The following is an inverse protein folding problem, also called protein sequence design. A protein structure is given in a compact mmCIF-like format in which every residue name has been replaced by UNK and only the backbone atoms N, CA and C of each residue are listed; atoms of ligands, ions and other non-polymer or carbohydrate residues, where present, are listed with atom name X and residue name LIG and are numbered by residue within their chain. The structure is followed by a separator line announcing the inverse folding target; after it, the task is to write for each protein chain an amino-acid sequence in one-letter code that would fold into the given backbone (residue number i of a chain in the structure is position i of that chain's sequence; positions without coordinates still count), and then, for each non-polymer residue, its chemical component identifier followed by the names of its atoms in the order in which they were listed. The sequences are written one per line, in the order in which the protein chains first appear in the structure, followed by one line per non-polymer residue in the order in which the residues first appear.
data_IF_843719502611
#
_entry.id   IF_843719502611
#
_cell.length_a   1.000
_cell.length_b   1.000
_cell.length_c   1.000
_cell.angle_alpha   90.00
_cell.angle_beta   90.00
_cell.angle_gamma   90.00
#
_symmetry.space_group_name_H-M   'P 1'
#
loop_
_entity.id
_entity.type
_entity.pdbx_description
1 polymer ?
#
# COMPACT_ATOMS: atom_id res chain seq x y z
N UNK A 1 35.21 33.84 -1.74
CA UNK A 1 33.80 33.61 -1.45
C UNK A 1 33.28 32.30 -1.27
N UNK A 2 32.95 32.32 -0.05
CA UNK A 2 32.55 31.10 0.69
C UNK A 2 31.79 30.79 1.05
N UNK A 3 30.58 29.79 0.64
CA UNK A 3 29.02 29.50 0.74
C UNK A 3 29.00 28.49 1.69
N UNK A 4 28.21 28.41 2.87
CA UNK A 4 28.36 27.99 4.52
C UNK A 4 26.74 27.43 4.10
N UNK A 5 26.83 26.33 3.79
CA UNK A 5 25.26 25.86 3.58
C UNK A 5 25.42 24.84 5.05
N UNK A 6 24.48 25.79 6.25
CA UNK A 6 24.23 24.65 7.49
C UNK A 6 22.70 24.54 7.45
N UNK A 7 22.53 23.13 7.90
CA UNK A 7 21.02 23.03 7.81
C UNK A 7 20.86 21.98 9.46
N UNK A 8 20.17 22.95 10.34
CA UNK A 8 19.75 21.92 12.04
C UNK A 8 18.34 21.55 11.70
N UNK A 9 18.28 20.44 11.77
CA UNK A 9 17.37 19.31 11.66
C UNK A 9 16.84 19.60 13.83
N UNK A 10 15.39 19.72 13.76
CA UNK A 10 14.66 18.98 14.66
C UNK A 10 12.97 18.47 14.40
N UNK A 11 12.93 17.56 14.68
CA UNK A 11 12.11 16.83 14.58
C UNK A 11 11.02 16.97 15.41
N UNK A 12 9.82 18.08 15.37
CA UNK A 12 8.59 18.02 16.43
C UNK A 12 7.37 18.28 15.66
N UNK A 13 7.39 18.54 14.27
CA UNK A 13 5.71 18.48 13.47
C UNK A 13 6.41 17.86 12.42
N UNK A 14 4.84 17.18 11.61
CA UNK A 14 4.63 16.62 10.46
C UNK A 14 4.21 17.24 9.45
N UNK A 15 4.02 18.58 9.52
CA UNK A 15 3.91 19.52 8.26
C UNK A 15 4.94 20.18 7.89
N UNK A 16 6.38 19.79 7.71
CA UNK A 16 7.79 20.61 7.71
C UNK A 16 7.45 20.48 5.96
N UNK A 17 7.07 22.19 5.50
CA UNK A 17 7.65 22.38 4.49
C UNK A 17 9.57 22.55 4.98
N UNK A 18 10.16 21.56 3.30
CA UNK A 18 11.54 21.97 3.13
C UNK A 18 12.05 23.72 3.40
N UNK A 19 12.57 23.91 4.23
CA UNK A 19 12.60 25.66 4.86
C UNK A 19 14.47 25.39 4.60
N UNK A 20 14.77 26.25 3.07
CA UNK A 20 16.33 25.97 3.11
C UNK A 20 16.53 28.05 3.29
N UNK A 21 17.43 28.40 4.09
CA UNK A 21 17.66 29.68 4.04
C UNK A 21 18.99 29.63 3.42
N UNK A 22 19.25 30.34 2.84
CA UNK A 22 20.74 30.17 2.15
C UNK A 22 20.95 31.60 2.91
N UNK A 23 22.05 31.97 3.71
CA UNK A 23 22.38 32.84 4.57
C UNK A 23 23.59 33.18 3.67
N UNK A 24 23.72 34.55 3.21
CA UNK A 24 24.76 35.32 2.29
C UNK A 24 25.57 36.21 3.34
N UNK A 25 26.17 36.13 4.03
CA UNK A 25 27.20 36.92 4.73
C UNK A 25 27.79 38.05 4.08
N UNK A 26 27.26 38.99 4.39
CA UNK A 26 27.75 40.13 3.89
C UNK A 26 28.81 41.08 4.40
N UNK A 27 29.42 40.38 5.74
CA UNK A 27 30.36 41.46 6.31
C UNK A 27 31.78 41.30 6.14
N UNK A 28 32.25 40.73 4.85
CA UNK A 28 33.25 40.19 3.59
C UNK A 28 33.62 41.53 2.42
N UNK A 29 32.17 42.23 2.70
CA UNK A 29 32.65 43.11 1.26
C UNK A 29 33.46 44.66 1.77
N UNK A 30 34.19 45.50 0.63
CA UNK A 30 34.83 46.23 0.96
C UNK A 30 33.89 47.32 1.29
N UNK A 31 33.87 48.13 2.11
CA UNK A 31 32.98 49.32 2.43
C UNK A 31 32.54 50.58 1.27
N UNK A 32 31.61 50.45 0.20
CA UNK A 32 31.67 51.62 -0.12
C UNK A 32 31.25 50.77 -1.82
N UNK A 33 30.93 49.19 -2.13
CA UNK A 33 30.65 48.38 -3.00
C UNK A 33 29.05 48.35 -3.19
N UNK A 34 28.25 49.16 -3.97
CA UNK A 34 26.64 49.28 -4.11
C UNK A 34 26.52 47.40 -5.19
N UNK A 35 26.30 46.97 -4.27
CA UNK A 35 25.89 45.60 -4.95
C UNK A 35 24.42 45.84 -5.72
N UNK A 36 24.52 45.73 -7.37
CA UNK A 36 23.54 45.34 -7.75
C UNK A 36 22.47 44.05 -7.41
N UNK A 37 21.88 44.12 -6.60
CA UNK A 37 21.11 43.69 -5.99
C UNK A 37 20.03 42.84 -7.23
N UNK A 38 19.54 43.58 -8.12
CA UNK A 38 19.00 42.69 -9.27
C UNK A 38 19.93 41.90 -9.96
N UNK A 39 20.70 42.04 -9.77
CA UNK A 39 22.01 41.24 -10.67
C UNK A 39 22.05 40.05 -10.00
N UNK A 40 22.50 39.97 -8.79
CA UNK A 40 22.85 39.27 -7.75
C UNK A 40 21.34 37.76 -7.45
N UNK A 41 20.20 38.39 -7.39
CA UNK A 41 18.65 37.91 -7.34
C UNK A 41 18.82 37.34 -8.54
N UNK A 42 19.26 37.85 -9.88
CA UNK A 42 19.40 36.90 -11.45
C UNK A 42 20.21 35.98 -11.46
N UNK A 43 21.53 35.57 -10.94
CA UNK A 43 22.45 34.89 -10.72
C UNK A 43 21.76 33.40 -9.71
N UNK A 44 21.23 34.20 -8.75
CA UNK A 44 20.64 32.92 -7.97
C UNK A 44 19.62 32.32 -8.41
N UNK A 45 18.67 32.85 -8.80
CA UNK A 45 17.64 31.81 -9.90
C UNK A 45 18.60 31.23 -10.57
N UNK A 46 19.39 31.93 -11.43
CA UNK A 46 20.06 31.40 -12.71
C UNK A 46 20.69 29.57 -11.83
N UNK A 47 21.19 29.68 -11.19
CA UNK A 47 22.01 28.48 -10.00
C UNK A 47 20.82 27.52 -9.75
N UNK A 48 19.86 28.17 -8.82
CA UNK A 48 18.54 27.27 -8.18
C UNK A 48 17.97 26.65 -9.88
N UNK A 49 18.00 27.13 -10.89
CA UNK A 49 17.21 26.76 -12.04
C UNK A 49 18.42 25.96 -12.75
N UNK A 50 19.54 25.60 -12.34
CA UNK A 50 20.72 24.46 -12.75
C UNK A 50 20.47 23.45 -11.51
N UNK A 51 20.56 24.05 -10.81
CA UNK A 51 20.29 22.83 -9.65
C UNK A 51 18.64 22.32 -9.88
N UNK A 52 17.60 22.87 -10.26
CA UNK A 52 16.38 22.28 -11.03
C UNK A 52 16.67 21.20 -11.72
N UNK A 53 17.15 21.32 -12.88
CA UNK A 53 17.65 21.03 -14.47
C UNK A 53 18.53 19.80 -14.02
N UNK A 54 19.41 19.85 -12.64
CA UNK A 54 20.18 18.70 -12.79
C UNK A 54 19.27 17.38 -11.74
N UNK A 55 18.50 18.25 -10.99
CA UNK A 55 17.89 17.07 -9.69
C UNK A 55 16.66 16.63 -10.48
N UNK A 56 15.58 17.02 -10.98
CA UNK A 56 14.41 17.22 -11.71
C UNK A 56 14.25 17.80 -13.03
N UNK A 57 14.77 16.69 -13.91
CA UNK A 57 14.56 17.23 -15.54
C UNK A 57 12.56 16.62 -15.44
N UNK A 58 12.04 17.72 -15.33
CA UNK A 58 10.17 17.09 -15.60
C UNK A 58 9.95 18.53 -15.73
N UNK A 59 9.54 19.38 -14.09
CA UNK A 59 8.90 19.77 -13.32
C UNK A 59 8.68 21.23 -14.01
N UNK A 60 7.42 21.12 -14.30
CA UNK A 60 7.05 22.65 -14.86
C UNK A 60 5.99 23.61 -13.51
N UNK A 61 6.86 24.05 -12.53
CA UNK A 61 7.08 24.99 -12.03
C UNK A 61 7.22 26.34 -12.12
N UNK A 62 6.69 27.30 -11.92
CA UNK A 62 7.11 28.66 -11.66
C UNK A 62 7.17 29.24 -10.36
N UNK A 63 8.72 29.54 -10.30
CA UNK A 63 9.10 30.12 -8.77
C UNK A 63 9.09 31.61 -8.45
N UNK A 64 8.18 32.11 -7.57
CA UNK A 64 7.98 33.29 -7.48
C UNK A 64 8.77 33.89 -6.38
N UNK A 65 9.68 34.71 -6.30
CA UNK A 65 10.66 35.17 -5.26
C UNK A 65 9.99 36.55 -4.83
N UNK A 66 9.56 36.85 -3.67
CA UNK A 66 9.47 37.60 -2.77
C UNK A 66 10.07 38.61 -1.88
N UNK A 67 10.74 39.58 -2.06
CA UNK A 67 11.74 40.05 -1.30
C UNK A 67 10.68 40.67 0.20
N UNK A 68 11.73 40.43 0.92
CA UNK A 68 10.81 40.67 2.51
C UNK A 68 12.12 41.62 3.30
N UNK A 69 11.55 42.71 3.15
CA UNK A 69 12.58 43.71 4.06
C UNK A 69 12.56 44.12 5.51
N UNK A 70 12.75 43.32 6.66
CA UNK A 70 12.67 44.09 7.80
C UNK A 70 14.39 45.01 8.12
N UNK A 71 13.58 46.34 8.02
CA UNK A 71 14.90 47.30 8.36
C UNK A 71 15.77 47.43 7.67
N UNK A 72 16.59 48.67 7.77
CA UNK A 72 17.22 49.60 6.87
C UNK A 72 18.94 49.22 6.63
N UNK A 73 19.00 47.84 7.07
CA UNK A 73 20.55 47.57 7.54
C UNK A 73 21.09 46.17 7.16
N UNK A 74 19.80 45.21 7.07
CA UNK A 74 19.93 44.00 6.69
C UNK A 74 19.02 43.07 5.99
N UNK A 75 19.69 42.53 4.94
CA UNK A 75 18.88 41.88 3.78
C UNK A 75 19.06 40.99 3.58
N UNK A 76 18.59 39.89 4.64
CA UNK A 76 18.86 38.53 4.65
C UNK A 76 17.36 37.52 4.89
N UNK A 77 16.84 37.45 3.32
CA UNK A 77 15.85 36.22 3.52
C UNK A 77 15.00 36.08 2.31
N UNK A 78 15.30 35.37 1.08
CA UNK A 78 14.48 35.36 -0.04
C UNK A 78 13.66 33.77 0.05
N UNK A 79 12.40 34.22 0.73
CA UNK A 79 11.78 33.05 0.54
C UNK A 79 11.62 32.85 -0.83
N UNK A 80 11.52 31.50 -1.29
CA UNK A 80 10.81 30.64 -2.35
C UNK A 80 9.85 29.57 -1.50
N UNK A 81 9.11 30.26 -1.95
CA UNK A 81 7.68 29.33 -1.32
C UNK A 81 7.47 28.72 -2.77
N UNK A 82 7.61 27.38 -2.92
CA UNK A 82 7.14 26.75 -4.01
C UNK A 82 5.82 26.48 -3.57
N UNK A 83 4.88 27.14 -4.38
CA UNK A 83 3.53 27.38 -4.45
C UNK A 83 3.04 25.37 -5.10
N UNK A 84 3.13 24.59 -4.15
CA UNK A 84 2.45 23.38 -4.16
C UNK A 84 1.27 23.61 -4.72
N UNK A 85 0.65 24.11 -5.75
CA UNK A 85 -0.60 24.39 -6.27
C UNK A 85 -0.36 23.72 -7.43
N UNK A 86 0.72 23.05 -7.78
CA UNK A 86 0.40 21.43 -8.28
C UNK A 86 0.16 20.22 -7.34
N UNK A 87 -1.06 20.11 -6.73
CA UNK A 87 -1.78 18.90 -6.30
C UNK A 87 -2.23 18.26 -7.13
N UNK A 88 -1.90 17.16 -7.41
CA UNK A 88 -1.98 15.81 -8.37
C UNK A 88 -0.96 15.64 -9.24
N UNK A 89 0.08 15.32 -9.32
CA UNK A 89 1.06 14.14 -9.52
C UNK A 89 0.79 13.21 -8.72
N UNK A 90 0.08 12.55 -7.94
CA UNK A 90 0.09 11.22 -7.79
C UNK A 90 0.94 10.56 -7.79
N UNK A 91 2.26 10.64 -7.02
CA UNK A 91 3.83 9.66 -7.23
C UNK A 91 2.95 8.42 -7.72
N UNK A 92 3.65 7.79 -9.25
CA UNK A 92 2.85 6.50 -9.54
C UNK A 92 3.64 5.87 -8.29
N UNK A 93 3.04 4.48 -8.07
CA UNK A 93 4.26 3.62 -7.34
C UNK A 93 4.87 3.00 -8.35
N UNK A 94 6.42 3.19 -7.48
CA UNK A 94 7.18 2.06 -8.25
C UNK A 94 7.08 1.01 -8.55
N UNK A 95 6.48 0.59 -9.45
CA UNK A 95 5.41 -0.60 -9.86
C UNK A 95 6.40 -2.49 -9.40
N UNK A 96 7.87 -1.65 -9.34
CA UNK A 96 8.65 -2.99 -8.92
C UNK A 96 8.53 -3.44 -7.54
N UNK A 97 8.25 -3.11 -6.09
CA UNK A 97 7.62 -3.74 -5.16
C UNK A 97 6.50 -4.42 -5.60
N UNK A 98 5.41 -3.89 -6.35
CA UNK A 98 4.68 -4.55 -5.90
C UNK A 98 4.38 -5.81 -7.38
N UNK A 99 4.92 -5.32 -7.97
CA UNK A 99 5.67 -6.82 -8.61
C UNK A 99 6.68 -7.80 -7.97
N UNK A 100 7.36 -7.67 -7.59
CA UNK A 100 8.59 -8.43 -6.67
C UNK A 100 8.28 -9.30 -5.61
N UNK A 101 7.24 -8.23 -4.62
CA UNK A 101 6.14 -9.03 -3.15
C UNK A 101 5.30 -10.15 -3.95
N UNK A 102 4.41 -9.65 -4.87
CA UNK A 102 3.85 -10.85 -5.60
C UNK A 102 4.37 -12.13 -6.61
N UNK A 103 5.22 -11.57 -7.00
CA UNK A 103 5.93 -12.86 -7.47
C UNK A 103 6.50 -14.17 -6.37
N UNK A 104 7.53 -13.13 -5.37
CA UNK A 104 7.73 -14.11 -4.80
C UNK A 104 7.18 -14.57 -3.58
N UNK A 105 6.11 -14.07 -3.31
CA UNK A 105 5.05 -15.20 -2.65
C UNK A 105 4.17 -15.88 -3.64
N UNK A 106 4.21 -15.91 -4.99
CA UNK A 106 3.39 -16.74 -5.75
C UNK A 106 4.71 -18.27 -6.25
N UNK A 107 5.93 -17.36 -6.03
CA UNK A 107 7.38 -18.53 -6.20
C UNK A 107 7.24 -19.04 -4.75
N UNK A 108 7.09 -18.68 -3.42
CA UNK A 108 6.99 -19.15 -2.24
C UNK A 108 5.50 -20.53 -2.53
N UNK A 109 4.50 -19.87 -2.68
CA UNK A 109 3.09 -20.67 -2.99
C UNK A 109 3.16 -22.04 -3.87
N UNK A 110 4.20 -22.00 -5.04
CA UNK A 110 4.57 -22.65 -6.31
C UNK A 110 5.32 -23.94 -5.36
N UNK A 111 6.45 -23.69 -4.64
CA UNK A 111 7.49 -24.29 -3.96
C UNK A 111 6.33 -25.15 -2.58
N UNK A 112 6.14 -24.64 -1.67
CA UNK A 112 5.26 -25.51 -0.39
C UNK A 112 4.46 -26.19 -0.97
N UNK A 113 3.58 -26.45 -2.36
CA UNK A 113 2.56 -27.24 -2.50
C UNK A 113 2.93 -27.80 -3.46
N UNK A 114 3.88 -27.72 -4.06
CA UNK A 114 4.75 -29.11 -4.78
C UNK A 114 4.04 -28.88 -6.54
N UNK A 115 3.93 -27.12 -7.21
CA UNK A 115 3.12 -26.73 -8.02
C UNK A 115 1.91 -26.78 -8.75
N UNK A 116 1.35 -26.75 -7.54
CA UNK A 116 -0.20 -26.77 -7.41
C UNK A 116 -0.74 -25.65 -8.17
N UNK A 117 0.25 -24.61 -7.58
CA UNK A 117 0.16 -23.08 -7.31
C UNK A 117 1.22 -22.74 -8.61
N UNK A 118 0.58 -23.24 -10.39
CA UNK A 118 1.73 -22.83 -11.03
C UNK A 118 2.42 -21.85 -11.52
N UNK A 119 3.19 -21.80 -12.82
CA UNK A 119 3.81 -20.53 -13.17
C UNK A 119 2.57 -19.72 -13.64
N UNK A 120 1.56 -19.97 -13.90
CA UNK A 120 0.27 -19.57 -14.46
C UNK A 120 -0.68 -18.70 -13.25
N UNK A 121 -0.66 -19.54 -11.83
CA UNK A 121 -1.11 -18.64 -10.96
C UNK A 121 -0.26 -17.75 -11.14
N UNK A 122 0.87 -17.69 -11.04
CA UNK A 122 1.73 -16.65 -10.04
C UNK A 122 1.85 -15.20 -11.12
N UNK A 123 1.93 -15.47 -12.45
CA UNK A 123 2.31 -14.73 -13.27
C UNK A 123 0.53 -13.77 -13.17
N UNK A 124 -0.72 -14.76 -13.24
CA UNK A 124 -2.20 -14.33 -13.18
C UNK A 124 -2.02 -13.44 -11.64
N UNK A 125 -1.78 -13.94 -10.80
CA UNK A 125 -1.61 -13.40 -9.22
C UNK A 125 -0.38 -12.13 -9.83
N UNK A 126 0.15 -11.63 -10.01
CA UNK A 126 1.30 -10.79 -10.25
C UNK A 126 1.17 -9.59 -10.85
N UNK A 127 0.66 -9.92 -12.01
CA UNK A 127 -0.02 -9.03 -13.01
C UNK A 127 -0.93 -8.22 -12.55
N UNK A 128 -1.81 -8.91 -11.57
CA UNK A 128 -3.02 -7.74 -10.95
C UNK A 128 -2.68 -7.26 -9.88
N UNK A 129 -1.80 -7.49 -9.22
CA UNK A 129 -1.22 -6.78 -8.07
C UNK A 129 -0.26 -5.79 -8.20
N UNK A 130 0.21 -6.36 -9.14
CA UNK A 130 0.94 -4.94 -10.16
C UNK A 130 0.53 -3.68 -11.28
N UNK A 131 -0.21 -4.24 -12.15
CA UNK A 131 -0.91 -3.58 -12.71
C UNK A 131 -2.57 -3.34 -12.72
N UNK A 132 -3.24 -4.24 -11.65
CA UNK A 132 -4.54 -4.14 -11.47
C UNK A 132 -5.51 -3.06 -11.32
N UNK A 133 -5.45 -2.35 -10.08
CA UNK A 133 -6.36 -1.41 -10.02
C UNK A 133 -5.67 0.01 -10.50
N UNK A 134 -4.47 0.04 -10.90
CA UNK A 134 -3.50 0.96 -11.58
C UNK A 134 -3.57 1.34 -13.13
N UNK A 135 -4.65 0.41 -13.78
CA UNK A 135 -5.19 0.53 -15.09
C UNK A 135 -5.76 1.37 -14.96
N UNK A 136 -6.70 2.00 -13.84
CA UNK A 136 -7.31 3.46 -14.09
C UNK A 136 -6.30 4.30 -13.91
N UNK A 137 -5.62 4.64 -13.30
CA UNK A 137 -4.41 5.90 -13.80
C UNK A 137 -4.18 5.97 -14.93
N UNK A 138 -3.77 4.56 -15.65
CA UNK A 138 -3.45 4.36 -16.95
C UNK A 138 -4.81 5.01 -18.27
N UNK A 139 -5.93 4.70 -17.81
CA UNK A 139 -7.19 5.47 -18.65
C UNK A 139 -7.05 6.77 -18.04
N UNK A 140 -7.25 7.47 -16.97
CA UNK A 140 -7.24 8.73 -17.15
C UNK A 140 -6.15 9.51 -17.67
N UNK A 141 -4.59 8.89 -17.73
CA UNK A 141 -3.11 9.59 -18.68
C UNK A 141 -4.24 9.30 -20.10
N UNK A 142 -4.34 8.39 -20.35
CA UNK A 142 -4.80 7.94 -22.05
C UNK A 142 -5.56 8.76 -22.43
N UNK A 143 -6.98 9.00 -21.35
CA UNK A 143 -8.36 10.01 -21.39
C UNK A 143 -7.88 11.50 -21.72
N UNK A 144 -6.56 12.25 -20.93
CA UNK A 144 -5.98 13.46 -20.65
C UNK A 144 -5.35 13.45 -23.06
N UNK A 145 -5.21 12.62 -23.31
CA UNK A 145 -4.28 12.66 -24.81
C UNK A 145 -5.20 13.46 -25.65
N UNK A 146 -6.60 12.56 -25.09
CA UNK A 146 -7.50 12.86 -26.07
C UNK A 146 -8.80 14.50 -25.89
N UNK A 147 -8.71 14.50 -24.54
CA UNK A 147 -9.12 15.61 -23.97
C UNK A 147 -11.22 15.71 -24.29
N UNK A 148 -11.33 16.29 -23.51
CA UNK A 148 -13.34 16.75 -23.95
C UNK A 148 -13.45 15.62 -23.12
N UNK A 149 -14.71 15.15 -23.67
CA UNK A 149 -15.47 13.98 -23.20
C UNK A 149 -14.52 12.83 -22.50
N UNK A 150 -13.69 12.49 -23.03
CA UNK A 150 -12.41 11.04 -22.73
C UNK A 150 -11.57 11.36 -21.78
N UNK A 151 -11.44 12.40 -21.94
CA UNK A 151 -10.79 13.13 -20.13
C UNK A 151 -11.76 13.35 -18.79
N UNK A 152 -13.10 13.79 -19.11
CA UNK A 152 -13.87 13.17 -17.85
C UNK A 152 -13.74 11.85 -17.85
N UNK A 153 -13.93 10.93 -18.79
CA UNK A 153 -14.62 9.65 -18.53
C UNK A 153 -13.38 8.74 -18.37
N UNK A 154 -11.97 9.02 -18.75
CA UNK A 154 -10.76 8.56 -17.96
C UNK A 154 -10.47 8.86 -16.36
N UNK A 155 -10.82 10.04 -16.13
CA UNK A 155 -10.79 10.26 -14.72
C UNK A 155 -11.98 9.88 -13.84
N UNK A 156 -13.63 9.73 -14.83
CA UNK A 156 -14.32 8.79 -13.77
C UNK A 156 -14.03 7.34 -13.61
N UNK A 157 -13.23 6.93 -14.86
CA UNK A 157 -13.29 5.53 -14.85
C UNK A 157 -12.00 5.20 -13.72
N UNK A 158 -10.81 6.12 -13.88
CA UNK A 158 -9.99 5.90 -12.47
C UNK A 158 -10.36 5.91 -11.51
N UNK A 159 -11.08 6.51 -11.02
CA UNK A 159 -11.99 6.53 -9.15
C UNK A 159 -12.34 5.49 -9.30
N UNK A 160 -13.56 4.82 -9.98
CA UNK A 160 -14.34 3.51 -10.01
C UNK A 160 -13.28 2.59 -9.96
N UNK A 161 -12.15 2.58 -10.85
CA UNK A 161 -11.47 0.96 -11.19
C UNK A 161 -10.44 1.16 -9.96
N UNK A 162 -10.01 1.86 -9.24
CA UNK A 162 -8.92 2.15 -8.41
C UNK A 162 -9.28 2.18 -6.71
N UNK A 163 -11.22 1.54 -6.60
CA UNK A 163 -11.14 1.20 -5.85
C UNK A 163 -11.18 -0.22 -5.29
N UNK A 164 -10.97 -1.04 -4.01
CA UNK A 164 -10.68 -2.26 -3.71
C UNK A 164 -11.38 -3.37 -4.20
N UNK A 165 -13.42 -3.40 -4.00
CA UNK A 165 -13.66 -3.95 -4.73
C UNK A 165 -14.28 -3.76 -5.84
N UNK A 166 -14.14 -2.57 -6.47
CA UNK A 166 -14.84 -2.30 -7.97
C UNK A 166 -13.77 -3.02 -9.32
N UNK A 167 -12.94 -2.90 -8.76
CA UNK A 167 -12.04 -3.41 -9.69
C UNK A 167 -11.79 -4.75 -10.05
N UNK A 168 -12.63 -5.72 -8.91
CA UNK A 168 -13.05 -6.97 -8.57
C UNK A 168 -14.35 -7.17 -9.74
N UNK A 169 -15.62 -5.98 -9.36
CA UNK A 169 -16.57 -6.41 -9.35
C UNK A 169 -17.17 -6.01 -11.47
N UNK A 170 -16.19 -5.13 -11.33
CA UNK A 170 -16.42 -4.60 -12.69
C UNK A 170 -15.66 -5.23 -13.84
N UNK A 171 -14.01 -5.57 -13.86
CA UNK A 171 -13.28 -6.16 -14.46
C UNK A 171 -13.01 -7.43 -14.15
N UNK A 172 -13.33 -8.24 -13.04
CA UNK A 172 -12.94 -9.36 -12.12
C UNK A 172 -13.63 -10.53 -13.45
N UNK A 173 -14.65 -10.30 -13.95
CA UNK A 173 -15.46 -11.35 -14.93
C UNK A 173 -14.95 -11.05 -16.13
N UNK A 174 -14.39 -9.93 -16.91
CA UNK A 174 -14.17 -9.67 -17.89
C UNK A 174 -12.93 -10.43 -17.80
N UNK A 175 -11.59 -9.51 -17.11
CA UNK A 175 -10.54 -9.91 -16.90
C UNK A 175 -10.18 -11.91 -16.80
N UNK A 176 -11.10 -12.57 -16.16
CA UNK A 176 -11.22 -14.03 -16.12
C UNK A 176 -11.21 -14.69 -17.23
N UNK A 177 -12.08 -14.38 -18.35
CA UNK A 177 -12.27 -15.35 -19.35
C UNK A 177 -10.24 -15.02 -20.17
N UNK A 178 -10.40 -13.77 -20.06
CA UNK A 178 -8.99 -12.99 -20.72
C UNK A 178 -7.87 -14.19 -20.41
N UNK A 179 -7.74 -13.92 -19.17
CA UNK A 179 -6.71 -14.76 -18.32
C UNK A 179 -6.58 -16.07 -18.29
N UNK A 180 -8.14 -16.95 -18.82
CA UNK A 180 -7.76 -18.40 -18.99
C UNK A 180 -7.54 -18.74 -20.13
N UNK A 181 -8.47 -17.63 -21.52
CA UNK A 181 -7.45 -17.86 -22.84
C UNK A 181 -6.06 -17.94 -23.10
N UNK A 182 -4.83 -16.92 -22.46
CA UNK A 182 -3.74 -16.87 -22.35
C UNK A 182 -3.23 -17.93 -21.56
N UNK A 183 -3.62 -17.72 -20.54
CA UNK A 183 -3.22 -19.14 -19.49
C UNK A 183 -3.32 -20.63 -21.04
N UNK A 184 -4.61 -20.79 -21.59
CA UNK A 184 -4.61 -21.62 -22.72
C UNK A 184 -3.44 -21.53 -23.73
N UNK A 185 -3.23 -20.29 -24.34
CA UNK A 185 -2.13 -20.00 -24.85
C UNK A 185 -0.90 -20.52 -25.02
N UNK A 186 -0.30 -19.82 -24.20
CA UNK A 186 0.66 -20.14 -22.68
C UNK A 186 0.70 -21.40 -22.35
N UNK A 187 0.19 -22.33 -22.15
CA UNK A 187 0.88 -23.82 -22.16
C UNK A 187 0.50 -24.18 -23.87
N UNK A 188 -0.21 -23.91 -24.73
CA UNK A 188 -0.13 -24.43 -25.86
C UNK A 188 1.71 -24.47 -27.01
N UNK A 189 1.51 -22.86 -26.28
CA UNK A 189 3.23 -22.35 -26.90
C UNK A 189 4.33 -23.16 -26.19
N UNK A 190 3.96 -23.29 -25.22
CA UNK A 190 5.40 -24.50 -24.43
C UNK A 190 5.71 -22.89 -23.87
N UNK A 191 5.34 -21.67 -23.74
CA UNK A 191 5.78 -20.83 -22.75
C UNK A 191 6.10 -20.77 -21.37
N UNK A 192 4.92 -21.34 -20.58
CA UNK A 192 4.64 -21.63 -19.53
C UNK A 192 4.22 -22.92 -19.05
N UNK A 193 4.91 -23.86 -18.36
CA UNK A 193 4.41 -24.95 -17.65
C UNK A 193 3.59 -24.85 -16.39
N UNK A 194 2.95 -26.38 -16.35
CA UNK A 194 1.75 -26.40 -15.54
C UNK A 194 1.78 -27.60 -15.33
N UNK A 195 1.53 -28.64 -13.48
CA UNK A 195 1.54 -29.70 -13.35
C UNK A 195 0.79 -30.27 -13.96
N UNK A 196 -0.78 -30.16 -13.89
CA UNK A 196 -1.47 -31.03 -14.64
C UNK A 196 -1.40 -30.93 -16.00
N UNK A 197 -0.77 -30.14 -16.85
CA UNK A 197 -1.08 -29.51 -18.37
C UNK A 197 -2.29 -28.81 -18.23
N UNK A 198 -2.92 -28.41 -17.57
CA UNK A 198 -4.26 -27.83 -17.59
C UNK A 198 -3.96 -26.42 -17.40
N UNK A 199 -4.95 -25.83 -18.46
CA UNK A 199 -4.60 -24.28 -18.15
C UNK A 199 -5.25 -23.54 -17.18
N UNK A 200 -5.40 -22.45 -16.16
CA UNK A 200 -6.32 -21.93 -15.65
C UNK A 200 -7.75 -21.65 -15.86
N UNK A 201 -8.79 -22.30 -15.59
CA UNK A 201 -10.19 -22.05 -15.33
C UNK A 201 -10.21 -20.76 -15.08
N UNK A 202 -11.42 -20.35 -15.39
CA UNK A 202 -12.16 -18.64 -15.52
C UNK A 202 -12.48 -18.54 -13.98
N UNK A 203 -12.86 -19.05 -13.06
CA UNK A 203 -12.98 -19.26 -11.40
C UNK A 203 -11.51 -19.06 -10.80
N UNK A 204 -10.39 -20.10 -11.66
CA UNK A 204 -8.85 -19.94 -10.94
C UNK A 204 -8.41 -18.49 -11.28
N UNK A 205 -8.54 -18.11 -12.35
CA UNK A 205 -8.32 -16.34 -13.07
C UNK A 205 -9.13 -15.17 -12.28
N UNK A 206 -10.24 -15.25 -11.70
CA UNK A 206 -11.09 -14.80 -10.73
C UNK A 206 -10.58 -14.85 -9.83
N UNK A 207 -10.65 -15.67 -8.88
CA UNK A 207 -9.75 -15.70 -7.69
C UNK A 207 -8.22 -14.89 -7.40
N UNK A 208 -7.19 -15.28 -8.49
CA UNK A 208 -6.01 -14.97 -8.65
C UNK A 208 -6.19 -13.04 -8.97
N UNK A 209 -7.08 -12.52 -9.97
CA UNK A 209 -7.25 -11.27 -10.15
C UNK A 209 -7.77 -10.80 -8.80
N UNK A 210 -8.48 -11.10 -8.04
CA UNK A 210 -9.05 -10.68 -6.72
C UNK A 210 -7.67 -10.47 -5.46
N UNK A 211 -7.16 -11.53 -5.50
CA UNK A 211 -6.13 -11.64 -4.58
C UNK A 211 -5.14 -10.80 -5.17
N UNK A 212 -4.61 -10.46 -6.53
CA UNK A 212 -3.99 -9.12 -7.20
C UNK A 212 -4.40 -8.49 -6.57
N UNK A 213 -5.55 -7.53 -6.95
CA UNK A 213 -6.10 -6.69 -6.31
C UNK A 213 -5.83 -5.88 -4.65
N UNK A 214 -6.07 -6.90 -4.08
CA UNK A 214 -5.94 -6.57 -2.25
C UNK A 214 -4.96 -6.60 -2.58
N UNK A 215 -3.56 -7.21 -2.88
CA UNK A 215 -2.36 -7.20 -2.72
C UNK A 215 -2.24 -6.49 -3.15
N UNK A 216 -2.30 -5.19 -4.71
CA UNK A 216 -2.24 -4.21 -4.50
C UNK A 216 -2.15 -2.84 -4.01
N UNK A 217 -3.93 -3.23 -3.25
CA UNK A 217 -3.84 -2.23 -2.56
C UNK A 217 -3.20 -1.82 -0.89
N UNK A 218 -2.76 -3.37 -0.30
CA UNK A 218 -2.07 -3.71 0.85
C UNK A 218 -0.61 -2.79 0.60
N UNK A 219 -0.13 -2.84 -0.60
CA UNK A 219 1.19 -2.30 -0.76
C UNK A 219 0.95 -0.83 -0.66
N UNK A 220 -0.04 -0.31 -1.53
CA UNK A 220 0.08 1.02 -1.41
C UNK A 220 -0.66 1.62 -0.14
N UNK A 221 -1.08 0.83 0.80
CA UNK A 221 -1.79 1.32 2.09
C UNK A 221 -0.60 1.86 3.19
N UNK A 222 0.12 0.85 2.39
CA UNK A 222 1.69 0.48 3.46
C UNK A 222 2.89 1.36 2.85
N UNK A 223 2.85 1.81 1.31
CA UNK A 223 3.98 2.59 1.04
C UNK A 223 3.34 3.83 0.43
N UNK A 224 2.46 3.67 -0.61
CA UNK A 224 2.32 5.09 -1.57
C UNK A 224 1.63 6.15 -1.39
N UNK A 225 0.92 6.18 -0.33
CA UNK A 225 -0.11 7.28 0.41
C UNK A 225 0.21 8.29 1.71
N UNK A 226 1.79 8.00 1.94
CA UNK A 226 2.08 8.80 3.28
C UNK A 226 1.30 8.37 4.24
N UNK A 227 0.58 6.99 4.45
CA UNK A 227 -0.43 7.10 5.19
C UNK A 227 -1.82 7.82 5.22
N UNK A 228 -2.09 8.10 4.38
CA UNK A 228 -3.03 9.41 4.13
C UNK A 228 -4.64 8.14 3.47
N UNK A 229 -4.28 7.23 3.21
CA UNK A 229 -5.60 6.70 2.81
C UNK A 229 -6.61 6.48 3.63
N UNK A 230 -8.03 6.73 2.94
CA UNK A 230 -9.12 6.60 4.17
C UNK A 230 -8.98 5.18 5.22
N UNK A 231 -8.73 4.01 4.85
CA UNK A 231 -8.77 2.93 4.84
C UNK A 231 -7.70 3.14 6.61
N UNK A 232 -6.45 3.66 6.11
CA UNK A 232 -5.00 3.76 6.85
C UNK A 232 -5.56 4.94 8.02
N UNK A 233 -6.36 6.09 7.49
CA UNK A 233 -6.96 7.05 8.49
C UNK A 233 -7.73 6.55 9.52
N UNK A 234 -8.47 5.57 8.92
CA UNK A 234 -9.92 4.67 9.60
C UNK A 234 -9.12 3.61 10.52
N UNK A 235 -7.80 2.96 10.23
CA UNK A 235 -6.79 2.11 11.14
C UNK A 235 -6.70 2.90 12.54
N UNK A 236 -5.88 3.70 11.83
CA UNK A 236 -5.12 5.13 13.15
C UNK A 236 -6.15 5.26 13.61
N UNK A 237 -7.18 5.72 13.48
CA UNK A 237 -8.25 6.44 14.00
C UNK A 237 -9.07 5.43 15.29
N UNK A 238 -9.20 3.63 14.72
CA UNK A 238 -9.43 2.52 16.42
C UNK A 238 -8.03 3.00 17.50
N UNK A 239 -7.20 3.69 17.46
CA UNK A 239 -6.20 3.28 18.09
C UNK A 239 -5.71 4.48 19.78
N UNK A 240 -5.27 5.01 20.07
CA UNK A 240 -5.43 5.73 21.36
C UNK A 240 -3.80 6.31 21.07
N UNK A 241 -3.57 7.54 20.68
CA UNK A 241 -2.64 8.45 20.38
C UNK A 241 -2.33 9.63 21.14
N UNK A 242 -3.62 10.18 21.85
CA UNK A 242 -3.58 11.33 22.76
C UNK A 242 -2.78 11.04 24.53
N UNK A 243 -1.53 11.37 24.47
CA UNK A 243 -0.89 10.54 26.07
C UNK A 243 -1.18 9.04 26.25
N UNK A 244 -0.40 9.04 27.60
CA UNK A 244 -0.67 7.51 27.85
C UNK A 244 -2.05 7.24 27.70
N UNK A 245 -1.91 5.96 27.18
CA UNK A 245 -3.21 4.92 27.07
C UNK A 245 -4.13 4.71 28.60
N UNK A 246 -4.88 4.69 28.71
CA UNK A 246 -5.55 4.54 30.54
C UNK A 246 -5.64 3.01 29.99
N UNK A 247 -5.19 2.19 31.18
CA UNK A 247 -5.34 0.54 31.44
C UNK A 247 -6.86 0.65 31.83
N UNK A 248 -7.51 0.09 31.14
CA UNK A 248 -8.46 -0.77 31.18
C UNK A 248 -8.47 -2.17 31.68
N UNK A 249 -8.82 -2.60 33.17
CA UNK A 249 -8.89 -3.65 33.84
C UNK A 249 -9.79 -4.63 33.23
N UNK A 250 -10.89 -4.09 32.39
CA UNK A 250 -11.78 -5.18 31.89
C UNK A 250 -11.43 -5.45 30.48
N UNK A 251 -10.40 -5.04 29.92
CA UNK A 251 -9.56 -5.52 28.61
C UNK A 251 -8.76 -6.11 29.01
N UNK A 252 -7.58 -6.45 30.31
CA UNK A 252 -6.58 -6.94 30.73
C UNK A 252 -7.32 -8.64 30.43
N UNK A 253 -8.55 -8.33 31.52
CA UNK A 253 -9.44 -9.51 31.99
C UNK A 253 -9.91 -10.18 30.61
N UNK A 254 -10.48 -9.42 29.98
CA UNK A 254 -11.07 -10.35 28.40
C UNK A 254 -10.12 -10.66 27.17
N UNK A 255 -8.88 -9.73 27.39
CA UNK A 255 -7.94 -10.03 25.97
C UNK A 255 -7.30 -11.27 26.60
N UNK A 256 -6.73 -11.29 28.08
CA UNK A 256 -6.28 -12.54 28.51
C UNK A 256 -6.70 -13.52 28.63
N UNK A 257 -8.07 -13.54 28.76
CA UNK A 257 -9.06 -14.70 28.64
C UNK A 257 -9.31 -15.01 27.26
N UNK A 258 -8.95 -14.35 26.00
CA UNK A 258 -9.33 -14.70 24.56
C UNK A 258 -8.07 -15.34 24.61
N UNK A 259 -6.75 -14.60 24.87
CA UNK A 259 -5.74 -15.26 24.55
C UNK A 259 -5.40 -17.15 24.77
N UNK A 260 -6.18 -16.73 26.56
CA UNK A 260 -5.77 -18.39 26.82
C UNK A 260 -6.36 -19.06 26.17
N UNK A 261 -7.55 -18.76 25.77
CA UNK A 261 -8.42 -19.73 25.10
C UNK A 261 -8.07 -19.53 23.71
N UNK A 262 -7.53 -19.34 22.79
CA UNK A 262 -6.71 -19.22 21.90
C UNK A 262 -5.66 -20.12 22.17
N UNK A 263 -4.43 -20.15 23.08
CA UNK A 263 -3.15 -20.71 23.30
C UNK A 263 -4.02 -22.46 23.86
N UNK A 264 -4.70 -22.12 24.90
CA UNK A 264 -4.98 -23.42 25.64
C UNK A 264 -6.02 -24.07 24.23
N UNK A 265 -7.00 -24.17 23.60
CA UNK A 265 -8.04 -24.48 22.88
C UNK A 265 -6.89 -24.84 21.74
N UNK A 266 -6.41 -24.32 20.92
CA UNK A 266 -4.96 -24.57 20.30
C UNK A 266 -4.34 -25.89 20.41
N UNK A 267 -3.86 -25.93 21.73
CA UNK A 267 -3.24 -27.35 22.40
C UNK A 267 -3.78 -28.41 22.35
N UNK A 268 -5.22 -27.82 23.09
CA UNK A 268 -6.10 -28.91 22.71
C UNK A 268 -6.37 -29.60 22.10
N UNK A 269 -6.59 -29.07 20.24
CA UNK A 269 -7.09 -29.14 19.57
C UNK A 269 -6.15 -30.02 18.95
N UNK A 270 -4.20 -30.10 18.85
CA UNK A 270 -3.46 -30.26 18.11
C UNK A 270 -2.68 -31.23 18.83
N UNK A 271 -3.16 -32.16 20.50
CA UNK A 271 -2.95 -32.86 21.23
C UNK A 271 -2.27 -34.24 20.83
N UNK A 272 -1.13 -35.03 20.89
CA UNK A 272 -0.97 -36.01 19.95
C UNK A 272 -2.02 -36.92 20.30
N UNK A 273 -2.39 -37.42 21.21
CA UNK A 273 -3.44 -38.25 21.71
C UNK A 273 -4.47 -38.30 20.89
N UNK A 274 -4.88 -37.20 19.84
CA UNK A 274 -6.27 -37.27 19.59
C UNK A 274 -6.09 -38.01 17.91
N UNK A 275 -7.13 -39.13 17.51
CA UNK A 275 -7.63 -39.94 16.53
C UNK A 275 -7.77 -38.19 15.21
N UNK A 276 -8.01 -37.91 15.38
CA UNK A 276 -8.25 -37.07 14.55
C UNK A 276 -7.09 -36.63 13.12
N UNK A 277 -7.22 -36.32 11.95
CA UNK A 277 -6.39 -36.28 10.99
C UNK A 277 -5.54 -34.67 11.51
N UNK A 278 -4.47 -34.54 10.95
CA UNK A 278 -3.98 -33.29 11.13
C UNK A 278 -4.62 -32.10 10.10
N UNK A 279 -5.25 -32.49 8.73
CA UNK A 279 -6.26 -31.57 7.82
C UNK A 279 -7.32 -31.59 8.90
N UNK A 280 -7.76 -32.38 9.67
CA UNK A 280 -9.45 -32.01 10.66
C UNK A 280 -8.76 -31.34 12.00
N UNK A 281 -7.50 -31.42 12.38
CA UNK A 281 -7.38 -30.93 13.56
C UNK A 281 -6.71 -29.17 13.12
N UNK A 282 -6.25 -29.20 11.82
CA UNK A 282 -5.77 -27.55 10.98
C UNK A 282 -7.32 -26.67 10.63
N UNK A 283 -8.32 -27.54 10.40
CA UNK A 283 -9.46 -26.81 10.37
C UNK A 283 -10.01 -26.64 11.03
N UNK A 284 -10.09 -27.16 12.22
CA UNK A 284 -10.81 -27.00 13.39
C UNK A 284 -9.82 -25.79 14.40
N UNK A 285 -8.37 -25.43 14.13
CA UNK A 285 -7.64 -24.65 14.55
C UNK A 285 -7.87 -23.41 13.98
N UNK A 286 -7.63 -23.68 12.70
CA UNK A 286 -8.52 -22.09 12.14
C UNK A 286 -9.73 -21.61 12.60
N UNK A 287 -10.98 -21.91 12.63
CA UNK A 287 -12.53 -22.33 13.23
C UNK A 287 -12.07 -21.56 14.75
N UNK A 288 -11.57 -22.33 15.18
CA UNK A 288 -10.93 -21.54 16.93
C UNK A 288 -10.22 -19.84 16.87
N UNK A 289 -9.64 -20.27 15.54
CA UNK A 289 -8.46 -18.61 15.65
C UNK A 289 -9.83 -17.57 14.89
N UNK A 290 -10.45 -18.10 13.86
CA UNK A 290 -11.94 -16.94 13.44
C UNK A 290 -12.69 -16.71 14.61
N UNK A 291 -13.04 -17.81 15.30
CA UNK A 291 -14.08 -17.17 16.38
C UNK A 291 -13.63 -16.37 17.66
N UNK A 292 -12.24 -16.47 18.05
CA UNK A 292 -11.54 -15.78 18.66
C UNK A 292 -11.40 -14.58 18.45
N UNK A 293 -11.21 -14.12 16.87
CA UNK A 293 -10.47 -13.10 16.02
C UNK A 293 -11.89 -12.03 16.15
N UNK A 294 -13.38 -13.09 15.95
CA UNK A 294 -14.21 -12.01 16.02
C UNK A 294 -14.94 -11.92 16.62
N UNK A 295 -14.85 -12.42 18.03
CA UNK A 295 -15.12 -12.06 19.84
C UNK A 295 -14.01 -10.93 20.04
N UNK A 296 -12.92 -10.88 19.90
CA UNK A 296 -12.24 -9.83 19.89
C UNK A 296 -12.10 -8.31 19.38
N UNK A 297 -12.69 -8.59 17.75
CA UNK A 297 -12.78 -7.44 17.30
C UNK A 297 -14.62 -6.88 17.21
N UNK A 298 -15.67 -7.77 17.92
CA UNK A 298 -16.88 -7.66 18.02
C UNK A 298 -16.92 -6.62 19.59
N UNK A 299 -15.38 -6.94 20.28
CA UNK A 299 -15.25 -6.47 21.82
C UNK A 299 -14.41 -4.74 21.56
N UNK A 300 -13.73 -5.39 20.25
CA UNK A 300 -13.31 -3.48 20.12
C UNK A 300 -14.35 -2.81 19.60
N UNK A 301 -15.06 -3.11 18.83
CA UNK A 301 -15.95 -2.81 18.14
C UNK A 301 -17.26 -1.80 18.86
N UNK A 302 -17.42 -2.87 20.02
CA UNK A 302 -18.14 -2.04 21.34
C UNK A 302 -17.77 -0.83 22.14
N UNK A 303 -15.91 -1.09 22.38
CA UNK A 303 -15.17 -0.07 23.09
C UNK A 303 -15.29 1.39 22.22
N UNK A 304 -14.99 0.96 20.64
CA UNK A 304 -14.73 1.91 20.04
C UNK A 304 -16.07 2.88 19.80
N UNK A 305 -16.76 2.13 19.32
CA UNK A 305 -18.12 2.63 18.40
C UNK A 305 -19.68 2.48 19.47
N UNK A 306 -19.65 2.09 20.67
CA UNK A 306 -20.87 2.10 21.38
C UNK A 306 -21.15 2.52 22.99
N UNK A 307 -19.55 2.65 23.38
CA UNK A 307 -19.11 2.98 25.00
C UNK A 307 -18.96 4.40 24.76
N UNK A 308 -19.33 5.37 25.61
CA UNK A 308 -19.40 6.83 25.43
C UNK A 308 -18.99 7.33 26.81
N UNK A 309 -17.77 7.62 27.37
CA UNK A 309 -16.54 8.39 25.96
C UNK A 309 -16.01 6.99 25.71
N UNK A 310 -15.37 6.97 24.38
CA UNK A 310 -14.78 6.22 23.62
C UNK A 310 -13.90 5.53 24.51
N UNK A 311 -13.81 4.39 24.36
CA UNK A 311 -12.44 3.75 25.25
C UNK A 311 -11.47 3.16 23.99
N UNK A 312 -10.39 3.32 24.44
CA UNK A 312 -9.74 2.15 24.08
C UNK A 312 -9.58 0.78 23.89
N UNK A 313 -9.75 -0.34 23.05
CA UNK A 313 -10.28 -1.14 23.65
C UNK A 313 -8.41 -1.87 24.20
N UNK A 314 -7.58 -1.68 23.75
CA UNK A 314 -6.46 -2.22 24.30
C UNK A 314 -5.34 -1.44 24.03
N UNK A 315 -4.39 -0.97 25.17
CA UNK A 315 -3.29 -0.04 24.96
C UNK A 315 -3.52 1.18 23.93
N UNK A 316 -2.36 1.62 23.39
CA UNK A 316 -2.34 2.77 22.16
C UNK A 316 -2.24 2.25 20.88
N UNK A 317 -2.60 0.85 20.31
CA UNK A 317 -2.26 0.06 19.64
C UNK A 317 -3.89 0.19 18.76
N UNK A 318 -4.04 0.63 17.62
CA UNK A 318 -5.01 0.85 16.25
C UNK A 318 -5.81 -1.17 16.34
N UNK A 319 -6.14 -1.89 17.34
CA UNK A 319 -6.39 -3.31 16.78
C UNK A 319 -7.75 -3.70 16.23
N UNK A 320 -8.55 -3.27 16.41
CA UNK A 320 -9.56 -3.38 15.48
C UNK A 320 -9.46 -3.05 14.25
N UNK A 321 -8.74 -1.81 13.71
CA UNK A 321 -8.25 -1.54 12.37
C UNK A 321 -7.48 -2.09 12.01
N UNK A 322 -6.37 -2.71 12.21
CA UNK A 322 -5.07 -3.36 12.32
C UNK A 322 -5.62 -4.85 11.77
N UNK A 323 -6.57 -5.65 12.95
CA UNK A 323 -6.81 -6.87 12.34
C UNK A 323 -7.52 -6.66 11.25
N UNK A 324 -8.75 -6.06 10.86
CA UNK A 324 -9.61 -6.11 9.70
C UNK A 324 -8.51 -6.09 8.23
N UNK A 325 -7.56 -4.63 8.67
CA UNK A 325 -6.74 -4.55 7.31
C UNK A 325 -6.12 -5.50 7.64
N UNK A 326 -5.50 -6.40 8.25
CA UNK A 326 -4.57 -8.15 8.08
C UNK A 326 -5.74 -8.87 7.25
N UNK A 327 -7.03 -8.68 8.10
CA UNK A 327 -7.92 -10.11 7.23
C UNK A 327 -8.22 -9.93 5.86
N UNK A 328 -8.33 -8.55 5.56
CA UNK A 328 -8.99 -8.27 3.86
C UNK A 328 -7.90 -8.45 2.81
N UNK A 329 -6.73 -7.44 3.34
CA UNK A 329 -5.20 -6.94 2.82
C UNK A 329 -4.10 -7.79 2.94
N UNK A 330 -4.10 -8.64 3.45
CA UNK A 330 -3.10 -9.48 3.64
C UNK A 330 -3.43 -11.13 3.43
N UNK A 331 -4.06 -11.56 4.70
CA UNK A 331 -4.61 -12.88 4.87
C UNK A 331 -6.03 -13.70 3.57
N UNK A 332 -6.93 -12.78 2.99
CA UNK A 332 -7.83 -13.01 2.32
C UNK A 332 -6.90 -13.37 0.81
N UNK A 333 -6.02 -12.68 0.02
CA UNK A 333 -5.20 -12.58 -0.95
C UNK A 333 -4.63 -13.62 -1.22
N UNK A 334 -3.92 -14.38 0.06
CA UNK A 334 -3.45 -15.84 -0.08
C UNK A 334 -4.31 -16.86 0.28
N UNK A 335 -5.69 -16.60 0.65
CA UNK A 335 -6.29 -17.85 0.83
C UNK A 335 -7.55 -18.09 -0.34
N UNK A 336 -7.67 -16.66 -1.04
CA UNK A 336 -8.10 -16.61 -2.71
C UNK A 336 -6.86 -17.31 -3.55
N UNK A 337 -5.56 -17.55 -3.35
CA UNK A 337 -4.38 -18.02 -3.88
C UNK A 337 -4.72 -19.71 -3.74
N UNK A 338 -4.98 -19.95 -2.68
CA UNK A 338 -4.99 -21.29 -2.19
C UNK A 338 -6.22 -21.49 -2.85
N UNK A 339 -7.42 -21.55 -2.77
CA UNK A 339 -8.66 -21.76 -3.68
C UNK A 339 -8.32 -21.88 -5.17
N UNK A 340 -7.63 -21.01 -5.71
CA UNK A 340 -7.43 -21.13 -6.86
C UNK A 340 -6.56 -22.32 -7.29
N UNK A 341 -5.66 -22.92 -6.24
CA UNK A 341 -4.90 -24.04 -6.82
C UNK A 341 -5.59 -24.98 -7.44
N UNK A 342 -4.73 -25.48 -8.43
CA UNK A 342 -5.13 -26.83 -9.33
C UNK A 342 -5.00 -28.23 -8.15
N UNK A 343 -5.93 -29.15 -8.48
CA UNK A 343 -6.78 -30.12 -7.20
C UNK A 343 -5.23 -31.14 -7.45
N UNK A 344 -5.31 -31.65 -6.55
CA UNK A 344 -4.32 -33.00 -6.79
C UNK A 344 -4.76 -33.98 -7.57
N UNK A 345 -3.59 -34.07 -8.08
CA UNK A 345 -4.01 -35.04 -9.36
C UNK A 345 -4.17 -36.67 -8.40
N UNK A 346 -5.03 -37.63 -9.23
CA UNK A 346 -5.68 -38.90 -8.55
C UNK A 346 -4.07 -39.73 -8.39
N UNK A 347 -4.18 -40.62 -6.98
CA UNK A 347 -2.52 -41.12 -7.00
C UNK A 347 -3.02 -42.18 -8.17
N UNK A 348 -1.75 -42.18 -9.18
CA UNK A 348 -1.62 -43.09 -10.17
C UNK A 348 -2.23 -45.33 -9.44
N UNK A 349 -1.84 -45.42 -8.20
CA UNK A 349 -2.24 -46.54 -7.48
C UNK A 349 -3.62 -46.76 -7.56
N UNK A 350 -4.34 -45.60 -7.83
CA UNK A 350 -6.07 -45.73 -7.74
C UNK A 350 -6.71 -45.58 -8.76
N UNK A 351 -6.16 -46.06 -9.79
CA UNK A 351 -6.28 -46.53 -11.60
C UNK A 351 -6.90 -47.69 -11.41
N UNK A 352 -8.05 -48.19 -11.23
CA UNK A 352 -8.87 -49.52 -11.67
C UNK A 352 -7.90 -50.05 -12.71
N UNK A 353 -7.72 -51.64 -12.69
CA UNK A 353 -6.87 -52.41 -13.62
C UNK A 353 -7.86 -52.64 -14.74
#
# INVERSE_FOLDING_TARGET
MGVLIGGTYRMTDPSTVLRAAIVVDLQSLPKGSAVNLEGFCVSIKGVLGQIKKALYSGWGGTCRVKPFCRTTKTCVACRCVLDSSITRLEAMPGPGPHLMYAMASGLALTSITNGKFSPHHTLTYTVNAFFGPDIGSFSEWLGSLFGGPFDALGSALAHLIHHPFYYILVLGLPLSFLYSRISSYLLHTHLLDSVSRVPLTRMQCFFLISAGSFTHFFLDHLFEENGKTTTYTWILSTGWWQSRAPVNPDAVVIVGFLCACLIGGFFYLNRASSSNSIKKKSYQSMLLMISIASLYCLWCAIQIYWISPRRPAVGEEADLGVLVFLAVYFFLPYGLCIMSMSPKDPDPNQIPL
#
